data_IF_833968050238
#
_entry.id   IF_833968050238
#
_cell.length_a   1.000
_cell.length_b   1.000
_cell.length_c   1.000
_cell.angle_alpha   90.00
_cell.angle_beta   90.00
_cell.angle_gamma   90.00
#
_symmetry.space_group_name_H-M   'P 1'
#
loop_
_entity.id
_entity.type
_entity.pdbx_description
1 polymer ?
#
# COMPACT_ATOMS: atom_id res chain seq x y z
N UNK A 1 -13.28 7.68 38.44
CA UNK A 1 -13.04 5.89 37.88
C UNK A 1 -12.12 5.78 37.32
N UNK A 2 -11.24 4.65 37.28
CA UNK A 2 -10.26 4.65 37.15
C UNK A 2 -10.18 3.91 35.37
N UNK A 3 -9.45 4.26 34.14
CA UNK A 3 -8.94 3.79 32.76
C UNK A 3 -9.36 2.36 32.60
N UNK A 4 -9.95 1.16 32.18
CA UNK A 4 -9.97 -0.15 32.10
C UNK A 4 -8.49 -0.36 31.50
N UNK A 5 -7.94 -1.60 31.86
CA UNK A 5 -6.99 -1.92 30.91
C UNK A 5 -7.22 -1.69 28.92
N UNK A 6 -8.03 -2.15 28.81
CA UNK A 6 -8.52 -2.18 27.05
C UNK A 6 -8.25 -0.59 26.87
N UNK A 7 -9.12 -0.07 27.84
CA UNK A 7 -8.53 1.38 27.64
C UNK A 7 -7.69 2.16 27.25
N UNK A 8 -6.70 1.71 28.86
CA UNK A 8 -5.34 2.05 28.57
C UNK A 8 -4.61 1.84 27.20
N UNK A 9 -4.69 0.89 26.55
CA UNK A 9 -4.15 -0.19 25.60
C UNK A 9 -4.57 1.06 24.02
N UNK A 10 -5.96 0.66 24.33
CA UNK A 10 -6.56 1.73 22.94
C UNK A 10 -5.87 3.61 22.85
N UNK A 11 -5.84 4.21 24.21
CA UNK A 11 -5.01 5.38 24.47
C UNK A 11 -4.29 5.09 24.51
N UNK A 12 -3.05 4.13 24.75
CA UNK A 12 -2.09 4.07 24.13
C UNK A 12 -1.88 4.13 22.32
N UNK A 13 -2.05 2.74 21.84
CA UNK A 13 -2.48 2.66 20.35
C UNK A 13 -2.68 4.18 19.59
N UNK A 14 -3.67 4.44 20.47
CA UNK A 14 -3.97 5.90 19.68
C UNK A 14 -2.60 6.90 19.50
N UNK A 15 -1.67 7.38 20.72
CA UNK A 15 -0.81 7.96 20.92
C UNK A 15 0.38 7.53 20.08
N UNK A 16 0.50 6.47 19.90
CA UNK A 16 1.66 5.92 18.99
C UNK A 16 0.79 6.29 17.51
N UNK A 17 -0.19 5.94 16.81
CA UNK A 17 -0.80 6.44 15.65
C UNK A 17 -0.26 7.47 15.15
N UNK A 18 -0.84 8.11 16.17
CA UNK A 18 -0.29 10.05 16.45
C UNK A 18 1.01 10.26 16.04
N UNK A 19 2.04 9.57 17.14
CA UNK A 19 3.58 10.08 16.67
C UNK A 19 3.92 9.69 15.61
N UNK A 20 3.84 8.11 15.07
CA UNK A 20 4.02 7.57 13.56
C UNK A 20 3.74 8.76 12.61
N UNK A 21 2.00 9.32 12.75
CA UNK A 21 1.84 9.77 11.33
C UNK A 21 2.37 11.62 11.52
N UNK A 22 2.51 11.89 12.68
CA UNK A 22 3.34 13.21 12.73
C UNK A 22 4.88 13.19 12.48
N UNK A 23 5.88 12.25 12.41
CA UNK A 23 6.96 12.05 12.03
C UNK A 23 6.61 11.49 10.60
N UNK A 24 6.02 10.80 10.03
CA UNK A 24 6.14 10.13 8.34
C UNK A 24 5.48 10.82 7.71
N UNK A 25 4.53 11.44 8.01
CA UNK A 25 4.07 12.24 6.87
C UNK A 25 4.95 13.23 6.17
N UNK A 26 5.75 14.17 7.04
CA UNK A 26 6.48 15.36 6.22
C UNK A 26 7.77 14.94 5.23
N UNK A 27 7.70 13.74 6.32
CA UNK A 27 8.75 13.15 5.28
C UNK A 27 8.84 12.39 4.04
N UNK A 28 7.12 11.60 3.73
CA UNK A 28 6.94 11.58 2.84
C UNK A 28 6.34 12.10 1.64
N UNK A 29 5.72 13.62 2.43
CA UNK A 29 5.07 14.77 1.14
C UNK A 29 6.65 14.98 0.34
N UNK A 30 7.61 15.36 1.24
CA UNK A 30 8.74 16.05 1.09
C UNK A 30 9.61 15.38 0.28
N UNK A 31 9.63 13.98 0.09
CA UNK A 31 9.85 12.90 -0.64
C UNK A 31 8.80 13.06 -2.01
N UNK A 32 7.88 12.89 -1.75
CA UNK A 32 6.67 13.08 -2.99
C UNK A 32 7.19 14.65 -4.14
N UNK A 33 7.05 14.93 -3.31
CA UNK A 33 7.76 16.91 -4.21
C UNK A 33 9.15 17.00 -4.51
N UNK A 34 9.67 15.93 -3.91
CA UNK A 34 10.90 15.74 -4.45
C UNK A 34 11.23 14.53 -5.80
N UNK A 35 10.24 13.75 -5.95
CA UNK A 35 9.92 12.74 -7.14
C UNK A 35 9.50 13.35 -8.32
N UNK A 36 8.02 13.79 -8.19
CA UNK A 36 7.04 13.77 -9.06
C UNK A 36 6.88 15.20 -9.42
N UNK A 37 6.42 15.13 -10.75
CA UNK A 37 5.82 16.87 -11.19
C UNK A 37 4.39 16.86 -11.52
N UNK A 38 3.58 17.14 -10.57
CA UNK A 38 1.77 17.24 -11.05
C UNK A 38 0.89 16.43 -9.96
N UNK A 39 1.50 15.64 -9.38
CA UNK A 39 1.20 15.11 -8.13
C UNK A 39 0.51 16.22 -7.12
N UNK A 40 -0.47 15.36 -6.58
CA UNK A 40 -1.28 16.43 -5.07
C UNK A 40 0.05 15.83 -4.09
N UNK A 41 0.65 16.17 -3.38
CA UNK A 41 1.56 15.99 -2.35
C UNK A 41 1.13 15.68 -0.88
N UNK A 42 -0.02 16.68 -0.69
CA UNK A 42 -0.75 17.02 0.66
C UNK A 42 -1.60 15.59 1.06
N UNK A 43 -0.66 14.33 1.81
CA UNK A 43 -1.63 13.86 2.27
C UNK A 43 -2.79 14.03 3.25
N UNK A 44 -3.32 13.11 3.44
CA UNK A 44 -4.70 13.15 4.19
C UNK A 44 -4.45 11.47 4.91
N UNK A 45 -4.33 11.22 6.47
CA UNK A 45 -3.89 10.10 6.97
C UNK A 45 -5.26 10.02 7.68
N UNK A 46 -6.32 9.21 7.58
CA UNK A 46 -7.35 8.73 8.09
C UNK A 46 -7.93 7.31 8.78
N UNK A 47 -8.51 7.31 9.67
CA UNK A 47 -8.76 6.01 10.45
C UNK A 47 -10.22 5.46 10.38
N UNK A 48 -10.63 4.26 9.69
CA UNK A 48 -11.39 4.07 9.56
C UNK A 48 -11.82 3.84 11.07
N UNK A 49 -12.88 3.38 11.83
CA UNK A 49 -13.49 3.31 13.28
C UNK A 49 -14.61 2.11 13.21
N UNK A 50 -15.04 1.35 12.03
CA UNK A 50 -15.87 0.74 11.98
C UNK A 50 -15.27 -0.57 12.41
N UNK A 51 -15.80 -1.34 13.66
CA UNK A 51 -15.82 -2.51 14.42
C UNK A 51 -15.64 -3.56 13.79
N UNK A 52 -14.71 -4.73 14.12
CA UNK A 52 -15.02 -6.10 13.23
C UNK A 52 -14.25 -6.07 11.70
N UNK A 53 -13.72 -4.84 11.61
CA UNK A 53 -12.73 -4.91 10.15
C UNK A 53 -11.94 -6.05 10.30
N UNK A 54 -11.27 -7.11 9.34
CA UNK A 54 -9.71 -7.44 9.12
C UNK A 54 -8.67 -6.14 9.28
N UNK A 55 -7.57 -6.60 9.82
CA UNK A 55 -6.93 -5.36 9.39
C UNK A 55 -6.18 -4.94 8.37
N UNK A 56 -5.94 -4.02 8.20
CA UNK A 56 -5.62 -3.30 6.67
C UNK A 56 -5.22 -1.56 6.35
N UNK A 57 -4.72 -1.43 5.51
CA UNK A 57 -3.95 0.07 5.24
C UNK A 57 -4.19 -0.39 3.47
N UNK A 58 -4.18 0.90 3.22
CA UNK A 58 -4.43 1.42 1.54
C UNK A 58 -4.20 2.63 1.32
N UNK A 59 -3.74 2.81 0.44
CA UNK A 59 -3.67 4.55 -0.45
C UNK A 59 -4.72 4.28 -1.50
N UNK A 60 -5.27 5.89 -1.61
CA UNK A 60 -6.48 6.26 -2.30
C UNK A 60 -6.51 7.69 -2.89
N UNK A 61 -7.18 8.11 -3.52
CA UNK A 61 -7.17 9.72 -3.74
C UNK A 61 -8.89 10.20 -3.28
N UNK A 62 -8.80 11.58 -2.79
CA UNK A 62 -10.03 11.79 -3.07
C UNK A 62 -10.68 12.52 -4.18
N UNK A 63 -11.69 12.69 -4.36
CA UNK A 63 -12.21 13.12 -5.73
C UNK A 63 -11.88 14.61 -6.53
N UNK A 64 -10.86 15.31 -5.97
CA UNK A 64 -10.02 16.49 -6.13
C UNK A 64 -8.34 15.92 -6.22
N UNK A 65 -7.85 14.61 -6.24
CA UNK A 65 -6.86 13.67 -6.43
C UNK A 65 -5.58 13.88 -5.22
N UNK A 66 -6.21 14.69 -4.15
CA UNK A 66 -5.50 14.81 -2.40
C UNK A 66 -5.55 12.94 -2.15
N UNK A 67 -3.84 12.70 -2.03
CA UNK A 67 -4.14 11.07 -1.79
C UNK A 67 -4.30 11.01 -0.39
N UNK A 68 -4.90 10.28 -0.40
CA UNK A 68 -5.62 9.36 0.99
C UNK A 68 -4.83 7.90 1.22
N UNK A 69 -4.51 8.03 3.23
CA UNK A 69 -3.70 6.83 3.60
C UNK A 69 -4.67 6.33 4.28
N UNK A 70 -5.41 5.49 4.07
CA UNK A 70 -6.06 4.73 5.27
C UNK A 70 -6.02 3.65 6.35
N UNK A 71 -6.47 4.09 7.44
CA UNK A 71 -5.81 2.82 7.99
C UNK A 71 -7.33 2.21 8.72
N UNK A 72 -7.16 0.91 9.86
CA UNK A 72 -8.61 0.42 10.57
C UNK A 72 -7.84 0.15 11.83
N UNK A 73 -8.96 0.44 12.96
CA UNK A 73 -8.44 0.15 13.76
C UNK A 73 -7.94 -1.59 13.93
N UNK A 74 -8.70 -2.54 13.37
CA UNK A 74 -7.64 -3.92 13.38
C UNK A 74 -6.23 -3.93 13.11
N UNK A 75 -6.11 -2.81 11.86
CA UNK A 75 -4.64 -2.77 11.77
C UNK A 75 -3.58 -1.67 12.98
N UNK A 76 -4.80 -1.03 13.37
CA UNK A 76 -3.59 -0.30 14.24
C UNK A 76 -3.40 -1.41 15.25
N UNK A 77 -4.22 -1.98 15.93
CA UNK A 77 -4.18 -3.12 17.26
C UNK A 77 -3.17 -4.22 17.17
N UNK A 78 -2.91 -4.45 15.74
CA UNK A 78 -2.34 -5.56 15.26
C UNK A 78 -0.71 -5.53 15.15
N UNK A 79 -0.07 -4.02 14.88
CA UNK A 79 1.01 -3.42 15.13
C UNK A 79 1.42 -4.05 16.36
N UNK A 80 2.75 -4.40 16.76
CA UNK A 80 3.58 -4.75 17.67
C UNK A 80 4.89 -3.60 18.73
N UNK A 81 4.64 -2.63 17.46
CA UNK A 81 5.47 -1.15 17.60
C UNK A 81 5.41 -0.34 16.67
N UNK A 82 5.48 1.31 17.35
CA UNK A 82 5.84 1.97 16.01
C UNK A 82 6.61 1.62 14.65
N UNK A 83 7.58 1.10 14.44
CA UNK A 83 8.44 1.10 13.52
C UNK A 83 7.47 -0.07 12.70
N UNK A 84 6.60 -0.67 13.11
CA UNK A 84 5.56 -1.24 11.70
C UNK A 84 5.06 -0.36 11.41
N UNK A 85 4.14 0.13 12.07
CA UNK A 85 3.13 1.30 11.91
C UNK A 85 4.21 1.77 10.96
N UNK A 86 5.01 2.67 10.74
CA UNK A 86 5.74 3.87 10.39
C UNK A 86 6.42 2.60 8.87
N UNK A 87 6.46 1.80 8.86
CA UNK A 87 6.79 0.95 7.86
C UNK A 87 5.30 0.56 6.30
N UNK A 88 4.35 0.21 7.67
CA UNK A 88 2.94 0.18 6.61
C UNK A 88 2.54 2.02 6.24
N UNK A 89 2.72 2.64 7.24
CA UNK A 89 2.78 4.20 6.48
C UNK A 89 3.26 4.54 5.32
N UNK A 90 4.85 4.30 5.26
CA UNK A 90 5.43 4.87 4.29
C UNK A 90 5.12 3.52 3.27
N UNK A 91 4.85 2.86 3.37
CA UNK A 91 4.59 1.80 1.79
C UNK A 91 3.41 2.03 1.38
N UNK A 92 2.71 2.69 2.39
CA UNK A 92 1.03 3.29 1.16
C UNK A 92 1.55 4.86 0.61
N UNK A 93 2.40 5.55 1.29
CA UNK A 93 2.31 6.27 0.83
C UNK A 93 3.82 6.47 -0.35
N UNK A 94 4.20 5.79 -0.64
CA UNK A 94 4.84 4.94 -1.55
C UNK A 94 4.12 4.46 -2.73
N UNK A 95 3.06 3.82 -2.84
CA UNK A 95 2.14 3.11 -3.68
C UNK A 95 1.17 4.76 -4.72
N UNK A 96 0.99 5.83 -3.75
CA UNK A 96 0.82 7.37 -4.20
C UNK A 96 2.00 7.69 -5.22
N UNK A 97 3.56 7.99 -4.30
CA UNK A 97 4.58 8.28 -5.09
C UNK A 97 4.81 8.03 -6.28
N UNK A 98 4.61 6.59 -6.65
CA UNK A 98 5.18 6.14 -7.55
C UNK A 98 3.84 5.89 -8.44
N UNK A 99 2.81 6.34 -8.66
CA UNK A 99 1.80 6.53 -9.03
C UNK A 99 0.79 5.04 -9.38
N UNK A 100 0.98 4.18 -8.38
CA UNK A 100 0.28 2.97 -8.81
C UNK A 100 -0.99 3.06 -8.99
N UNK A 101 -1.69 3.62 -8.44
CA UNK A 101 -3.15 3.47 -8.66
C UNK A 101 -3.42 3.93 -10.05
N UNK A 102 -2.80 4.73 -10.45
CA UNK A 102 -2.97 4.96 -12.12
C UNK A 102 -2.58 4.63 -13.07
N UNK A 103 -1.18 4.02 -12.56
CA UNK A 103 -0.78 2.79 -13.41
C UNK A 103 -1.50 1.48 -13.68
N UNK A 104 -2.66 0.97 -12.32
CA UNK A 104 -3.31 0.09 -12.58
C UNK A 104 -4.12 0.20 -12.85
N UNK A 105 -4.99 1.51 -13.31
CA UNK A 105 -6.35 1.62 -13.84
C UNK A 105 -5.65 1.71 -15.21
N UNK A 106 -4.85 2.29 -15.82
CA UNK A 106 -4.25 1.97 -16.83
C UNK A 106 -4.14 0.79 -17.60
N UNK A 107 -3.25 0.04 -16.88
CA UNK A 107 -3.14 -1.50 -17.45
C UNK A 107 -4.65 -2.03 -17.41
N UNK A 108 -5.25 -1.90 -16.72
CA UNK A 108 -6.39 -2.68 -16.36
C UNK A 108 -7.20 -1.87 -17.76
N UNK A 109 -7.39 -0.85 -18.50
CA UNK A 109 -7.91 -0.19 -19.98
C UNK A 109 -7.64 -1.22 -20.36
N UNK A 110 -6.18 -0.88 -20.43
CA UNK A 110 -5.25 -1.55 -21.87
C UNK A 110 -5.58 -3.25 -22.33
N UNK A 111 -5.67 -3.99 -21.04
CA UNK A 111 -6.08 -5.43 -21.11
C UNK A 111 -7.61 -5.42 -21.41
N UNK A 112 -8.20 -5.02 -21.00
CA UNK A 112 -9.98 -4.78 -21.64
C UNK A 112 -9.82 -4.62 -22.86
N UNK A 113 -9.26 -3.62 -23.37
CA UNK A 113 -9.43 -3.29 -24.96
C UNK A 113 -8.86 -4.45 -25.44
N UNK A 114 -7.59 -4.96 -25.17
CA UNK A 114 -6.63 -5.75 -25.84
C UNK A 114 -7.80 -7.07 -26.06
N UNK A 115 -8.19 -7.43 -24.98
CA UNK A 115 -9.25 -8.72 -24.91
C UNK A 115 -10.22 -8.40 -25.60
N UNK A 116 -11.00 -7.40 -25.62
CA UNK A 116 -12.23 -7.12 -26.32
C UNK A 116 -12.38 -7.30 -27.82
N UNK A 117 -11.01 -6.84 -27.96
CA UNK A 117 -10.41 -6.38 -29.58
C UNK A 117 -10.76 -8.20 -30.12
N UNK A 118 -9.83 -9.06 -29.08
CA UNK A 118 -9.39 -10.19 -30.08
C UNK A 118 -10.90 -10.91 -29.91
N UNK A 119 -11.85 -10.91 -28.80
CA UNK A 119 -12.99 -11.68 -28.61
C UNK A 119 -13.83 -11.14 -30.51
N UNK A 120 -14.01 -9.59 -29.83
CA UNK A 120 -14.48 -9.03 -32.02
C UNK A 120 -14.04 -10.04 -33.37
N UNK A 121 -12.36 -9.64 -33.23
CA UNK A 121 -12.02 -10.32 -34.39
C UNK A 121 -12.21 -12.00 -34.59
N UNK A 122 -12.82 -12.56 -33.59
CA UNK A 122 -12.77 -13.96 -33.55
C UNK A 122 -14.42 -14.08 -33.94
N UNK A 123 -15.06 -12.91 -34.24
CA UNK A 123 -16.58 -13.05 -33.92
C UNK A 123 -17.38 -13.20 -33.21
N UNK A 124 -16.89 -13.08 -32.01
CA UNK A 124 -17.51 -13.90 -30.52
C UNK A 124 -18.93 -12.34 -30.89
N UNK A 125 -20.18 -12.85 -30.21
CA UNK A 125 -21.08 -12.08 -30.04
C UNK A 125 -20.93 -11.19 -28.40
N UNK A 126 -21.78 -10.00 -28.34
CA UNK A 126 -21.53 -8.75 -27.64
C UNK A 126 -21.44 -9.67 -26.49
N UNK A 127 -22.34 -10.11 -25.94
CA UNK A 127 -21.77 -10.88 -24.21
C UNK A 127 -20.63 -11.60 -23.98
N UNK A 128 -20.08 -12.43 -24.61
CA UNK A 128 -18.90 -13.00 -24.86
C UNK A 128 -17.15 -12.25 -25.04
N UNK A 129 -17.95 -10.55 -25.81
CA UNK A 129 -17.07 -9.30 -26.10
C UNK A 129 -16.89 -8.67 -24.93
N UNK A 130 -17.98 -8.70 -23.99
CA UNK A 130 -17.85 -8.08 -22.55
C UNK A 130 -17.17 -8.66 -21.42
N UNK A 131 -17.61 -10.24 -21.54
CA UNK A 131 -16.76 -11.17 -20.78
C UNK A 131 -15.47 -11.29 -21.14
N UNK A 132 -15.20 -11.03 -22.03
CA UNK A 132 -13.49 -11.07 -22.35
C UNK A 132 -12.67 -9.56 -22.04
N UNK A 133 -13.65 -8.62 -22.15
CA UNK A 133 -13.29 -7.01 -21.79
C UNK A 133 -13.23 -7.03 -19.99
N UNK A 134 -13.71 -7.17 -19.32
CA UNK A 134 -13.52 -7.42 -17.71
C UNK A 134 -12.83 -8.67 -17.63
N UNK A 135 -12.57 -9.78 -17.85
CA UNK A 135 -11.24 -10.50 -18.26
C UNK A 135 -9.98 -9.82 -18.46
N UNK A 136 -9.65 -8.87 -19.48
CA UNK A 136 -8.85 -8.06 -19.64
C UNK A 136 -8.58 -7.27 -18.40
N UNK A 137 -9.26 -6.76 -18.60
CA UNK A 137 -9.34 -5.51 -16.80
C UNK A 137 -8.89 -6.28 -15.75
N UNK A 138 -9.35 -6.97 -15.35
CA UNK A 138 -8.77 -8.28 -14.23
C UNK A 138 -7.59 -8.70 -14.65
N UNK A 139 -6.86 -9.13 -15.77
CA UNK A 139 -5.49 -9.33 -16.00
C UNK A 139 -4.53 -8.08 -15.93
N UNK A 140 -5.62 -7.33 -16.60
CA UNK A 140 -3.99 -6.04 -16.69
C UNK A 140 -4.22 -5.29 -15.39
N UNK A 141 -5.15 -5.63 -14.46
CA UNK A 141 -4.68 -4.86 -13.09
C UNK A 141 -3.86 -5.72 -12.41
N UNK A 142 -3.62 -6.83 -13.07
CA UNK A 142 -2.65 -8.23 -12.06
C UNK A 142 -1.45 -7.62 -12.30
N UNK A 143 -0.62 -7.12 -13.74
CA UNK A 143 0.05 -7.84 -14.48
C UNK A 143 1.16 -7.01 -13.92
N UNK A 144 1.33 -5.81 -13.38
CA UNK A 144 2.46 -5.20 -12.45
C UNK A 144 2.24 -5.43 -11.22
N UNK A 145 1.18 -5.96 -10.10
CA UNK A 145 0.79 -5.97 -9.13
C UNK A 145 1.56 -5.96 -7.80
N UNK A 146 2.55 -6.67 -8.23
CA UNK A 146 3.79 -7.61 -7.45
C UNK A 146 5.15 -6.97 -7.37
N UNK A 147 5.39 -5.98 -8.79
CA UNK A 147 6.36 -5.19 -9.08
C UNK A 147 5.85 -3.97 -8.31
N UNK A 148 5.01 -3.17 -7.91
CA UNK A 148 4.26 -1.82 -7.76
C UNK A 148 4.84 -2.66 -5.63
N UNK A 149 4.31 -3.81 -5.32
CA UNK A 149 4.62 -4.21 -3.69
C UNK A 149 6.06 -4.13 -3.75
N UNK A 150 6.75 -4.57 -4.16
CA UNK A 150 7.92 -4.34 -4.08
C UNK A 150 9.04 -2.70 -4.00
N UNK A 151 8.05 -2.06 -5.20
CA UNK A 151 8.83 -0.65 -5.27
C UNK A 151 8.18 -0.01 -4.17
N UNK A 152 7.04 -0.24 -4.07
CA UNK A 152 6.21 0.33 -2.28
C UNK A 152 7.21 -0.15 -1.14
N UNK A 153 7.63 -1.32 -0.79
CA UNK A 153 8.57 -1.90 -0.10
C UNK A 153 9.68 -0.94 0.09
N UNK A 154 10.27 -1.02 -1.19
CA UNK A 154 11.66 -0.02 -1.47
C UNK A 154 11.68 1.22 -0.93
N UNK A 155 10.56 2.13 -1.60
CA UNK A 155 10.60 3.86 -1.02
C UNK A 155 9.79 3.83 0.12
N UNK A 156 9.30 2.66 1.48
CA UNK A 156 8.55 2.79 2.64
C UNK A 156 9.69 2.46 3.44
N UNK A 157 10.72 1.57 2.73
CA UNK A 157 11.91 1.58 3.55
C UNK A 157 12.27 3.00 4.14
N UNK A 158 13.15 3.78 2.38
CA UNK A 158 13.29 5.19 3.04
C UNK A 158 12.88 6.07 3.50
N UNK A 159 11.81 6.22 3.90
CA UNK A 159 10.39 6.87 4.23
C UNK A 159 10.34 6.69 5.62
N UNK A 160 10.55 5.03 6.16
CA UNK A 160 10.65 4.96 7.51
C UNK A 160 11.95 5.12 8.05
N UNK A 161 12.93 4.90 7.10
CA UNK A 161 14.22 5.29 7.57
C UNK A 161 14.69 6.84 8.05
N UNK A 162 14.18 7.47 7.49
CA UNK A 162 14.06 9.09 7.21
C UNK A 162 13.46 9.95 8.29
N UNK A 163 12.14 8.95 8.44
CA UNK A 163 11.36 9.17 9.85
C UNK A 163 11.95 8.41 10.81
N UNK A 164 12.98 8.16 11.43
CA UNK A 164 13.91 7.74 12.43
C UNK A 164 13.30 6.58 12.99
N UNK A 165 12.67 5.58 12.06
CA UNK A 165 12.49 4.45 12.05
C UNK A 165 13.02 3.22 11.84
N UNK A 166 13.37 1.89 12.23
CA UNK A 166 13.83 0.90 11.74
C UNK A 166 13.16 0.33 10.45
N UNK A 167 13.45 0.21 9.34
CA UNK A 167 12.70 -0.40 8.66
C UNK A 167 12.57 -1.77 8.45
N UNK A 168 13.54 -2.25 9.06
CA UNK A 168 14.06 -3.51 9.03
C UNK A 168 13.11 -4.59 9.94
N UNK A 169 13.19 -3.90 11.32
CA UNK A 169 12.10 -4.16 12.22
C UNK A 169 10.76 -3.68 11.94
N UNK A 170 10.57 -2.29 11.30
CA UNK A 170 9.26 -2.24 10.85
C UNK A 170 8.46 -3.56 9.52
N UNK A 171 9.88 -3.61 8.70
CA UNK A 171 8.92 -4.73 7.61
C UNK A 171 8.79 -6.62 8.76
N UNK A 172 9.09 -6.51 10.29
CA UNK A 172 8.99 -7.99 10.58
C UNK A 172 7.40 -8.04 10.73
N UNK A 173 6.81 -7.09 10.50
CA UNK A 173 5.37 -7.34 10.36
C UNK A 173 4.95 -8.55 8.91
N UNK A 174 5.50 -8.57 8.07
CA UNK A 174 5.13 -9.47 7.09
C UNK A 174 5.72 -11.54 7.52
N UNK A 175 6.02 -11.13 8.40
CA UNK A 175 6.45 -12.65 9.18
C UNK A 175 4.96 -12.81 10.24
N UNK A 176 4.28 -11.87 10.13
CA UNK A 176 3.23 -11.92 11.65
C UNK A 176 1.84 -11.81 10.36
N UNK A 177 1.79 -12.18 9.02
CA UNK A 177 0.50 -11.79 8.29
C UNK A 177 0.82 -13.27 7.12
N UNK A 178 -0.71 -13.67 6.84
CA UNK A 178 0.17 -14.78 6.00
C UNK A 178 0.43 -14.85 4.61
N UNK A 179 1.43 -15.51 4.00
CA UNK A 179 2.55 -15.07 2.87
C UNK A 179 1.13 -15.53 1.79
N UNK A 180 1.35 -14.59 0.95
CA UNK A 180 0.17 -14.76 -0.45
C UNK A 180 0.46 -16.13 -1.12
N UNK A 181 1.99 -16.11 -1.41
CA UNK A 181 2.71 -17.22 -2.21
C UNK A 181 2.60 -16.68 -3.58
N UNK A 182 3.51 -16.92 -4.39
CA UNK A 182 4.06 -16.79 -5.56
C UNK A 182 2.72 -17.18 -6.92
N UNK A 183 1.81 -16.78 -6.71
CA UNK A 183 0.21 -16.69 -7.50
C UNK A 183 0.42 -15.80 -8.68
N UNK A 184 0.78 -16.71 -10.09
CA UNK A 184 0.53 -15.26 -10.82
C UNK A 184 -0.14 -14.43 -11.48
N UNK A 185 -1.81 -14.82 -10.41
CA UNK A 185 -2.70 -13.52 -10.41
C UNK A 185 -3.13 -13.14 -9.28
N UNK A 186 -2.04 -13.20 -8.24
CA UNK A 186 -2.03 -12.73 -6.76
C UNK A 186 -1.73 -11.33 -6.97
N UNK A 187 -2.03 -10.35 -6.19
CA UNK A 187 -1.68 -8.88 -6.02
C UNK A 187 -0.10 -8.77 -5.24
N UNK A 188 -0.08 -9.40 -4.23
CA UNK A 188 1.48 -9.11 -3.35
C UNK A 188 2.08 -10.36 -3.95
N UNK A 189 3.38 -10.11 -4.04
CA UNK A 189 4.75 -11.35 -4.08
C UNK A 189 5.02 -11.97 -2.46
N UNK A 190 5.67 -13.07 -2.45
CA UNK A 190 5.87 -13.65 -1.32
C UNK A 190 6.71 -12.75 -0.47
N UNK A 191 6.15 -13.06 0.92
CA UNK A 191 6.45 -11.94 2.18
C UNK A 191 7.81 -12.15 1.80
N UNK A 192 9.07 -13.41 1.88
CA UNK A 192 10.67 -13.30 1.67
C UNK A 192 11.00 -12.71 0.18
N UNK A 193 10.61 -12.40 -0.55
CA UNK A 193 10.88 -11.05 -1.62
C UNK A 193 10.80 -9.48 -0.88
N UNK A 194 9.82 -9.55 -0.28
CA UNK A 194 9.37 -8.20 0.48
C UNK A 194 10.61 -7.74 1.59
N UNK A 195 10.88 -8.87 1.83
CA UNK A 195 11.81 -8.52 3.55
C UNK A 195 13.13 -8.42 2.82
N UNK A 196 13.08 -9.12 1.36
CA UNK A 196 14.67 -9.27 0.94
C UNK A 196 14.79 -7.58 0.37
N UNK A 197 13.83 -7.05 -0.48
CA UNK A 197 13.79 -5.15 -0.77
C UNK A 197 14.40 -4.72 -0.16
N UNK A 198 13.65 -4.77 1.47
CA UNK A 198 13.68 -4.07 2.62
C UNK A 198 15.15 -4.21 3.03
N UNK A 199 15.50 -5.45 3.17
CA UNK A 199 16.80 -5.64 4.01
C UNK A 199 18.12 -4.83 3.19
N UNK A 200 17.67 -5.28 1.81
CA UNK A 200 18.85 -4.43 0.80
C UNK A 200 18.61 -3.17 0.29
N UNK A 201 17.80 -2.73 0.73
CA UNK A 201 17.38 -0.59 0.86
C UNK A 201 18.28 -0.57 1.78
N UNK A 202 17.54 -1.08 3.20
CA UNK A 202 18.25 -0.46 4.23
C UNK A 202 19.79 -1.23 4.43
N UNK A 203 20.50 -1.61 4.10
CA UNK A 203 21.87 -1.75 3.84
C UNK A 203 22.56 -0.43 2.99
N UNK A 204 21.47 0.07 1.88
CA UNK A 204 22.41 1.18 0.79
C UNK A 204 21.88 2.32 1.83
N UNK A 205 21.24 2.35 2.69
CA UNK A 205 21.19 3.84 3.84
C UNK A 205 22.28 3.42 5.05
N UNK A 206 23.18 2.35 4.85
CA UNK A 206 23.99 2.36 6.11
C UNK A 206 23.39 1.94 7.27
N UNK A 207 22.22 1.12 7.53
CA UNK A 207 21.39 0.87 7.86
C UNK A 207 21.82 -1.08 8.98
#
# INVERSE_FOLDING_TARGET
>A
MGATAAQLRANQAARQFVEVVDAVEPVAEQMCRARTSGLNCDFQIVVDDRADQPPNAFQTVDRFGRPIVAFNLGLINSVENADELAFVMGHEAAHHIRDHLTKTRESATVGAVVFAGIAAISGAEAEAIKNAEQLGAAVGARTYSKEFELEADQLGTIISARAGYDPVRGAAFFARIPDPGNRFLGSHPPNAARLEVVKRTAASLGL
#
